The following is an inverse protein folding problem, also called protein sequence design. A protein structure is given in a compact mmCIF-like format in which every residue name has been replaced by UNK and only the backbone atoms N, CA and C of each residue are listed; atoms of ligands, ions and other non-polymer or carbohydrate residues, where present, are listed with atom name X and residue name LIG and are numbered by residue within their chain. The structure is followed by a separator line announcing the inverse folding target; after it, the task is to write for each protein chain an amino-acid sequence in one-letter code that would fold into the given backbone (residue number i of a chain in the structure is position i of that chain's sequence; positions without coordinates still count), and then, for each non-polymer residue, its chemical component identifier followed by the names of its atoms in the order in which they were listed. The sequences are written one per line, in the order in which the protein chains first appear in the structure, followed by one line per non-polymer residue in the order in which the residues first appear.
data_IF_065270804350
#
_entry.id   IF_065270804350
#
_cell.length_a   1.000
_cell.length_b   1.000
_cell.length_c   1.000
_cell.angle_alpha   90.00
_cell.angle_beta   90.00
_cell.angle_gamma   90.00
#
_symmetry.space_group_name_H-M   'P 1'
#
loop_
_entity.id
_entity.type
_entity.pdbx_description
1 polymer ?
#
# COMPACT_ATOMS: atom_id res chain seq x y z
N UNK A 1 0.78 17.36 -6.06
CA UNK A 1 2.66 16.78 -5.48
C UNK A 1 2.43 16.05 -4.29
N UNK A 2 2.18 14.57 -4.10
CA UNK A 2 3.00 13.94 -2.95
C UNK A 2 3.80 13.46 -3.33
N UNK A 3 4.95 12.70 -2.29
CA UNK A 3 5.85 11.62 -2.30
C UNK A 3 5.59 10.86 -0.81
N UNK A 4 5.63 9.70 -1.17
CA UNK A 4 5.20 8.81 -0.46
C UNK A 4 6.09 8.09 0.06
N UNK A 5 6.95 7.94 1.27
CA UNK A 5 8.19 7.94 2.15
C UNK A 5 8.13 6.11 2.72
N UNK A 6 8.97 5.03 2.47
CA UNK A 6 8.83 3.68 3.03
C UNK A 6 10.10 4.21 4.14
N UNK A 7 9.76 3.64 5.38
CA UNK A 7 10.83 3.79 6.74
C UNK A 7 10.95 2.38 7.29
N UNK A 8 12.16 1.91 6.65
CA UNK A 8 12.63 0.64 7.61
C UNK A 8 13.03 1.11 9.38
N UNK A 9 12.22 0.62 10.35
CA UNK A 9 12.97 0.39 11.45
C UNK A 9 13.66 -0.16 11.70
N UNK A 10 14.83 -0.10 12.95
CA UNK A 10 16.21 -1.47 13.03
C UNK A 10 14.76 -2.22 13.85
N UNK A 11 15.57 -3.17 14.37
CA UNK A 11 15.14 -4.02 14.98
C UNK A 11 14.82 -3.63 16.44
N UNK A 12 15.73 -3.35 16.96
CA UNK A 12 15.92 -2.60 18.48
C UNK A 12 15.03 -1.52 18.63
N UNK A 13 14.84 -0.83 17.69
CA UNK A 13 12.87 0.03 17.97
C UNK A 13 12.03 -0.16 18.64
N UNK A 14 11.92 0.15 19.91
CA UNK A 14 10.95 0.40 21.09
C UNK A 14 9.92 1.10 20.93
N UNK A 15 9.85 2.18 20.74
CA UNK A 15 9.05 3.55 20.47
C UNK A 15 7.68 3.11 19.29
N UNK A 16 6.98 4.00 19.72
CA UNK A 16 5.88 4.10 18.67
C UNK A 16 5.94 4.24 17.56
N UNK A 17 5.73 3.84 16.50
CA UNK A 17 5.84 3.46 15.03
C UNK A 17 5.22 4.75 14.55
N UNK A 18 4.50 5.78 15.08
CA UNK A 18 3.35 6.75 14.78
C UNK A 18 4.10 8.13 15.33
N UNK A 19 4.91 7.50 16.10
CA UNK A 19 5.95 9.02 16.93
C UNK A 19 7.50 8.90 15.64
N UNK A 20 7.45 8.12 14.69
CA UNK A 20 8.79 8.09 13.61
C UNK A 20 8.39 9.34 12.68
N UNK A 21 6.94 9.37 12.54
CA UNK A 21 6.24 9.93 10.96
C UNK A 21 6.54 11.58 10.88
N UNK A 22 6.53 12.47 12.24
CA UNK A 22 6.73 13.56 11.95
C UNK A 22 8.16 13.72 12.01
N UNK A 23 8.81 12.72 12.58
CA UNK A 23 10.62 13.17 12.86
C UNK A 23 11.31 12.74 11.41
N UNK A 24 10.82 11.86 10.69
CA UNK A 24 11.36 11.51 9.45
C UNK A 24 10.66 12.75 8.39
N UNK A 25 9.60 13.02 8.49
CA UNK A 25 8.85 14.05 7.87
C UNK A 25 9.91 15.74 7.66
N UNK A 26 10.03 15.86 8.89
CA UNK A 26 10.10 17.15 9.15
C UNK A 26 12.49 17.17 8.55
N UNK A 27 13.23 16.08 9.40
CA UNK A 27 14.20 16.11 8.64
C UNK A 27 14.24 15.94 7.23
N UNK A 28 13.28 15.13 6.06
CA UNK A 28 13.26 15.46 4.93
C UNK A 28 13.49 16.83 4.15
N UNK A 29 12.08 17.05 5.04
CA UNK A 29 11.60 18.57 4.85
C UNK A 29 13.00 19.54 4.41
N UNK A 30 14.02 19.26 5.45
CA UNK A 30 15.15 20.12 5.85
C UNK A 30 16.21 19.71 5.26
N UNK A 31 15.89 18.95 4.30
CA UNK A 31 17.86 17.80 4.30
C UNK A 31 17.02 18.04 2.54
N UNK A 32 16.20 17.77 1.72
CA UNK A 32 16.06 17.68 0.80
C UNK A 32 15.20 18.64 -0.60
N UNK A 33 15.86 19.19 -1.51
CA UNK A 33 15.04 20.18 -2.12
C UNK A 33 14.06 19.48 -2.93
N UNK A 34 14.03 18.53 -3.19
CA UNK A 34 13.57 17.40 -4.22
C UNK A 34 13.65 16.08 -3.81
N UNK A 35 12.65 15.04 -4.43
CA UNK A 35 13.25 13.73 -4.31
C UNK A 35 12.33 12.74 -5.42
N UNK A 36 13.16 11.69 -6.03
CA UNK A 36 12.85 11.00 -7.12
C UNK A 36 12.23 9.73 -6.41
N UNK A 37 10.92 9.55 -7.34
CA UNK A 37 10.87 7.80 -6.95
C UNK A 37 12.17 6.70 -7.52
N UNK A 38 12.10 6.07 -6.49
CA UNK A 38 12.66 5.16 -6.43
C UNK A 38 14.49 5.39 -5.86
N UNK A 39 14.58 6.41 -4.92
CA UNK A 39 15.51 7.21 -4.69
C UNK A 39 15.77 6.20 -2.93
N UNK A 40 16.96 5.71 -3.09
CA UNK A 40 17.06 5.58 -1.70
C UNK A 40 18.10 6.75 -0.63
N UNK A 41 17.10 7.13 0.13
CA UNK A 41 18.01 8.23 1.33
C UNK A 41 18.49 7.78 2.18
N UNK A 42 20.46 7.89 1.96
CA UNK A 42 21.17 7.45 2.74
C UNK A 42 20.88 7.77 4.25
N UNK A 43 20.80 6.97 5.36
CA UNK A 43 20.51 7.07 6.87
C UNK A 43 22.05 7.38 7.51
N UNK A 44 23.22 7.29 6.60
CA UNK A 44 24.12 8.10 7.15
C UNK A 44 24.48 9.42 7.21
N UNK A 45 23.54 10.20 6.66
CA UNK A 45 23.28 11.48 6.82
C UNK A 45 22.01 11.98 7.77
N UNK A 46 21.34 10.88 8.70
CA UNK A 46 20.55 11.22 9.79
C UNK A 46 21.65 11.31 10.63
N UNK A 47 21.30 12.32 11.52
CA UNK A 47 21.99 12.75 12.62
C UNK A 47 20.93 12.60 14.08
N UNK A 48 21.69 12.17 15.10
CA UNK A 48 20.61 12.47 16.39
C UNK A 48 19.47 10.74 16.42
N UNK A 49 18.71 11.31 17.51
CA UNK A 49 17.76 10.02 17.87
C UNK A 49 17.14 9.76 16.06
N UNK A 50 16.85 9.89 15.42
CA UNK A 50 16.72 9.39 14.50
C UNK A 50 17.77 8.00 13.67
N UNK A 51 18.44 8.45 13.99
CA UNK A 51 19.55 7.27 13.45
C UNK A 51 19.64 6.01 14.38
N UNK A 52 19.48 6.40 15.40
CA UNK A 52 19.29 4.94 16.27
C UNK A 52 18.03 4.06 16.08
N UNK A 53 17.15 4.92 15.45
CA UNK A 53 15.50 4.51 15.37
C UNK A 53 14.91 3.82 13.98
N UNK A 54 15.79 4.44 12.75
CA UNK A 54 15.88 4.11 11.37
C UNK A 54 16.88 3.47 11.38
N UNK A 55 16.66 2.45 9.82
CA UNK A 55 17.43 1.34 9.00
C UNK A 55 17.83 1.85 7.76
N UNK A 56 16.26 1.89 7.39
CA UNK A 56 16.43 2.69 5.58
C UNK A 56 15.34 3.98 5.54
N UNK A 57 15.34 4.25 4.70
CA UNK A 57 14.77 5.89 3.95
C UNK A 57 14.40 5.46 2.50
N UNK A 58 12.85 5.05 1.70
CA UNK A 58 13.40 4.46 0.39
C UNK A 58 11.81 5.65 0.01
N UNK A 59 11.91 6.49 -1.36
CA UNK A 59 10.94 7.01 -1.57
C UNK A 59 10.30 6.13 -2.43
N UNK A 60 9.07 5.56 -2.16
CA UNK A 60 8.39 4.31 -2.71
C UNK A 60 7.78 4.91 -4.05
N UNK A 61 7.06 6.57 -3.63
CA UNK A 61 5.99 6.66 -5.06
C UNK A 61 6.09 8.08 -4.72
N UNK A 62 5.57 8.85 -6.60
CA UNK A 62 5.33 9.78 -6.47
C UNK A 62 4.29 10.62 -7.71
N UNK A 63 3.28 11.09 -6.65
CA UNK A 63 2.82 11.35 -7.38
C UNK A 63 2.24 12.53 -8.89
N UNK A 64 3.80 13.19 -9.07
CA UNK A 64 3.59 13.53 -9.93
C UNK A 64 5.11 14.13 -10.70
N UNK A 65 5.45 13.49 -11.60
CA UNK A 65 5.99 13.86 -12.81
C UNK A 65 6.50 13.12 -13.72
N UNK A 66 5.35 12.93 -15.36
CA UNK A 66 5.92 12.24 -16.18
C UNK A 66 7.70 12.33 -16.43
N UNK A 67 8.10 13.76 -16.12
CA UNK A 67 9.51 14.12 -16.23
C UNK A 67 10.06 13.03 -14.66
N UNK A 68 11.50 12.66 -15.46
CA UNK A 68 12.87 11.76 -14.38
C UNK A 68 12.85 12.99 -13.40
N UNK A 69 12.94 14.79 -13.43
CA UNK A 69 12.68 15.46 -12.31
C UNK A 69 11.87 15.52 -11.44
N UNK A 70 12.32 14.61 -9.86
CA UNK A 70 12.28 14.52 -8.77
C UNK A 70 10.85 15.53 -8.24
N UNK A 71 9.84 15.32 -7.50
CA UNK A 71 9.28 16.32 -6.27
C UNK A 71 9.67 17.42 -5.85
N UNK A 72 9.34 18.38 -5.90
CA UNK A 72 9.91 19.41 -5.00
C UNK A 72 9.34 19.46 -3.50
N UNK A 73 10.13 19.48 -2.60
CA UNK A 73 9.57 18.75 -0.80
C UNK A 73 9.05 20.13 -0.59
N UNK A 74 9.66 21.75 -0.49
CA UNK A 74 8.73 22.39 0.14
C UNK A 74 7.02 22.51 -0.14
N UNK A 75 6.64 22.05 -1.38
CA UNK A 75 5.55 21.81 -2.25
C UNK A 75 4.61 21.26 -1.95
N UNK A 76 5.36 20.01 -1.84
CA UNK A 76 4.81 18.17 -1.33
C UNK A 76 4.42 17.77 -0.16
N UNK A 77 3.42 17.41 -0.71
CA UNK A 77 2.45 16.00 0.51
C UNK A 77 3.65 15.06 0.85
N UNK A 78 3.68 15.08 2.01
CA UNK A 78 4.87 14.14 2.53
C UNK A 78 3.97 13.35 3.22
N UNK A 79 3.82 11.87 2.83
CA UNK A 79 3.36 10.90 3.52
C UNK A 79 4.62 9.63 3.72
N UNK A 80 5.24 9.45 5.25
CA UNK A 80 5.89 8.71 5.52
C UNK A 80 4.90 6.76 6.28
N UNK A 81 5.35 6.25 5.63
CA UNK A 81 4.92 4.42 6.33
C UNK A 81 6.05 3.83 6.72
N UNK A 82 6.33 4.33 7.93
CA UNK A 82 7.10 3.35 8.91
C UNK A 82 6.59 2.16 8.92
N UNK A 83 7.23 1.33 9.00
CA UNK A 83 7.31 -0.45 9.11
C UNK A 83 8.81 -0.99 9.46
N UNK A 84 8.11 -2.30 10.41
CA UNK A 84 9.72 -2.97 11.34
C UNK A 84 9.28 -4.14 10.89
N UNK A 85 10.09 -4.83 9.82
CA UNK A 85 10.05 -6.64 10.10
C UNK A 85 9.82 -7.11 11.28
N UNK A 86 9.05 -8.24 11.17
CA UNK A 86 8.61 -9.31 12.49
C UNK A 86 9.53 -10.69 11.97
N UNK A 87 10.87 -10.72 13.11
CA UNK A 87 11.59 -12.04 12.79
C UNK A 87 10.94 -13.35 12.90
N UNK A 88 9.93 -13.15 13.60
CA UNK A 88 8.99 -14.69 14.17
C UNK A 88 9.38 -15.39 12.62
N UNK A 89 9.20 -17.00 13.38
CA UNK A 89 9.15 -17.88 12.62
C UNK A 89 7.70 -17.86 11.81
N UNK A 90 7.42 -18.59 11.08
CA UNK A 90 6.23 -19.18 10.73
C UNK A 90 5.69 -20.06 11.57
N UNK A 91 4.01 -19.66 12.11
CA UNK A 91 3.40 -20.68 12.77
C UNK A 91 2.78 -21.69 12.01
N UNK A 92 2.79 -23.20 12.26
CA UNK A 92 2.42 -24.50 11.62
C UNK A 92 0.60 -24.44 12.28
N UNK A 93 -0.49 -24.16 11.83
CA UNK A 93 -1.77 -23.89 12.47
C UNK A 93 -2.44 -25.63 11.46
N UNK A 94 -2.67 -26.44 12.68
CA UNK A 94 -3.27 -28.03 11.92
C UNK A 94 -5.13 -27.14 11.96
N UNK A 95 -5.96 -27.51 11.18
CA UNK A 95 -7.32 -26.90 10.86
C UNK A 95 -7.38 -28.55 11.52
N UNK A 96 -8.39 -28.76 11.91
CA UNK A 96 -8.98 -30.28 12.76
C UNK A 96 -10.36 -30.05 11.87
N UNK A 97 -10.15 -31.39 10.84
CA UNK A 97 -11.59 -31.89 10.67
C UNK A 97 -12.39 -32.48 11.16
N UNK A 98 -13.50 -32.35 11.29
CA UNK A 98 -14.65 -32.94 11.93
C UNK A 98 -15.36 -34.36 11.07
N UNK A 99 -14.79 -35.34 12.45
CA UNK A 99 -14.96 -36.52 11.56
C UNK A 99 -13.26 -37.58 11.60
N UNK A 100 -12.13 -36.85 11.50
CA UNK A 100 -11.21 -37.58 11.58
C UNK A 100 -10.19 -37.53 12.85
N UNK A 101 -9.94 -39.04 13.48
CA UNK A 101 -9.41 -39.05 14.40
C UNK A 101 -8.21 -38.98 14.36
N UNK A 102 -7.25 -38.75 13.12
CA UNK A 102 -6.27 -38.79 12.54
C UNK A 102 -5.41 -37.33 12.85
N UNK A 103 -4.11 -37.78 12.53
CA UNK A 103 -2.93 -36.37 12.08
C UNK A 103 -2.88 -35.86 10.91
N UNK A 104 -3.95 -36.50 10.10
CA UNK A 104 -3.86 -36.41 8.36
C UNK A 104 -4.85 -34.94 8.03
N UNK A 105 -5.01 -33.77 9.16
CA UNK A 105 -5.69 -32.57 8.29
C UNK A 105 -4.70 -31.43 7.84
N UNK A 106 -5.29 -30.39 7.17
CA UNK A 106 -4.60 -29.67 6.33
C UNK A 106 -3.76 -28.62 7.22
N UNK A 107 -2.62 -28.28 6.63
CA UNK A 107 -1.64 -27.57 7.57
C UNK A 107 -1.55 -26.08 6.93
N UNK A 108 -1.58 -24.94 7.70
CA UNK A 108 -1.14 -23.63 7.08
C UNK A 108 -0.47 -22.94 7.92
N UNK A 109 0.37 -23.00 7.26
CA UNK A 109 1.70 -21.61 7.16
C UNK A 109 1.14 -20.39 7.58
N UNK A 110 1.78 -19.91 8.64
CA UNK A 110 0.91 -17.96 8.81
C UNK A 110 2.21 -17.65 9.32
N UNK A 111 2.36 -16.32 8.95
CA UNK A 111 3.14 -15.19 9.13
C UNK A 111 2.91 -13.91 9.34
N UNK A 112 3.49 -13.69 10.36
CA UNK A 112 2.92 -12.34 10.89
C UNK A 112 3.62 -11.18 9.42
N UNK A 113 2.63 -10.00 9.61
CA UNK A 113 3.58 -9.31 7.98
C UNK A 113 3.89 -7.71 9.25
N UNK A 114 4.81 -6.71 8.64
CA UNK A 114 5.81 -7.18 7.14
C UNK A 114 6.94 -8.36 7.87
N UNK A 115 6.75 -9.36 7.30
CA UNK A 115 8.05 -10.39 7.73
C UNK A 115 9.19 -9.83 7.14
N UNK A 116 10.17 -10.63 7.32
CA UNK A 116 11.85 -10.47 6.91
C UNK A 116 12.01 -11.30 5.92
N UNK A 117 11.38 -12.57 5.74
CA UNK A 117 11.13 -13.17 4.81
C UNK A 117 10.85 -13.39 3.80
N UNK A 118 9.84 -12.17 3.63
CA UNK A 118 8.93 -11.68 2.18
C UNK A 118 9.65 -10.23 2.07
N UNK A 119 10.45 -9.88 2.72
CA UNK A 119 11.47 -8.43 2.36
C UNK A 119 12.33 -9.38 0.74
N UNK A 120 11.68 -7.54 0.00
CA UNK A 120 12.62 -7.72 -1.84
C UNK A 120 11.82 -8.51 -2.30
N UNK A 121 10.77 -9.68 -1.78
CA UNK A 121 10.13 -10.55 -2.73
C UNK A 121 9.09 -10.02 -3.96
N UNK A 122 8.75 -9.39 -3.68
CA UNK A 122 7.99 -8.10 -4.81
C UNK A 122 8.88 -7.75 -5.80
N UNK A 123 10.21 -7.25 -5.77
CA UNK A 123 10.69 -7.01 -6.44
C UNK A 123 11.43 -8.09 -7.48
N UNK A 124 11.43 -8.90 -7.13
CA UNK A 124 12.12 -10.37 -7.72
C UNK A 124 11.28 -10.64 -8.39
N UNK A 125 9.70 -10.41 -8.67
CA UNK A 125 8.94 -11.27 -9.25
C UNK A 125 9.38 -10.36 -10.49
N UNK A 126 9.24 -11.01 -11.68
CA UNK A 126 8.92 -10.65 -13.30
C UNK A 126 7.67 -10.95 -14.03
N UNK A 127 7.13 -9.66 -14.41
CA UNK A 127 5.63 -9.73 -15.20
C UNK A 127 5.73 -9.27 -16.57
N UNK A 128 5.38 -9.81 -17.80
CA UNK A 128 5.55 -8.97 -19.08
C UNK A 128 3.64 -9.19 -19.50
N UNK A 129 3.02 -8.50 -19.46
CA UNK A 129 3.35 -6.66 -19.10
C UNK A 129 3.31 -6.71 -17.95
N UNK A 130 4.38 -5.40 -17.43
CA UNK A 130 4.19 -5.22 -15.93
C UNK A 130 2.77 -5.40 -14.80
N UNK A 131 2.36 -6.50 -14.25
CA UNK A 131 1.06 -6.39 -13.71
C UNK A 131 1.38 -5.81 -11.87
N UNK A 132 2.28 -5.26 -11.62
CA UNK A 132 2.84 -5.29 -10.23
C UNK A 132 2.58 -3.81 -10.06
N UNK A 133 2.42 -2.34 -10.65
CA UNK A 133 1.79 -1.43 -11.10
C UNK A 133 0.22 -1.15 -10.74
N UNK A 134 -0.53 -1.65 -11.77
CA UNK A 134 -1.86 -1.62 -11.47
C UNK A 134 -2.12 -2.72 -10.07
N UNK A 135 -1.82 -3.44 -10.09
CA UNK A 135 -2.45 -4.35 -8.77
C UNK A 135 -2.06 -4.05 -7.56
N UNK A 136 -0.76 -2.80 -7.34
CA UNK A 136 -0.84 -1.91 -6.05
C UNK A 136 -1.43 -0.77 -6.09
N UNK A 137 -2.16 0.00 -7.02
CA UNK A 137 -2.94 0.82 -7.62
C UNK A 137 -4.06 0.49 -7.72
N UNK A 138 -4.27 -0.92 -7.71
CA UNK A 138 -6.24 -1.74 -7.13
C UNK A 138 -6.21 -1.97 -5.25
N UNK A 139 -5.32 -2.23 -5.28
CA UNK A 139 -4.86 -2.28 -3.40
C UNK A 139 -5.06 -1.60 -2.82
N UNK A 140 -4.22 -0.89 -3.14
CA UNK A 140 -4.16 0.51 -2.42
C UNK A 140 -5.55 1.48 -2.53
N UNK A 141 -6.13 1.53 -4.07
CA UNK A 141 -7.63 2.12 -4.05
C UNK A 141 -8.71 1.45 -3.07
N UNK A 142 -8.83 0.21 -3.31
CA UNK A 142 -9.72 -0.73 -2.08
C UNK A 142 -9.60 -0.42 -0.49
N UNK A 143 -8.44 -0.65 -0.27
CA UNK A 143 -7.77 -0.41 1.58
C UNK A 143 -8.09 1.15 1.81
N UNK A 144 -7.73 2.21 0.96
CA UNK A 144 -7.86 4.01 1.48
C UNK A 144 -9.37 4.31 1.85
N UNK A 145 -10.16 3.59 1.10
CA UNK A 145 -11.70 4.09 1.12
C UNK A 145 -12.25 3.19 1.82
N UNK A 146 -12.23 1.97 2.37
CA UNK A 146 -13.44 1.38 3.06
C UNK A 146 -14.18 0.93 2.68
N UNK A 147 -14.12 0.62 1.05
CA UNK A 147 -15.14 0.39 0.78
C UNK A 147 -15.89 -1.62 1.47
N UNK A 148 -17.57 -1.22 1.16
CA UNK A 148 -18.22 -2.36 2.32
C UNK A 148 -17.72 -3.68 1.43
N UNK A 149 -17.62 -4.89 2.22
CA UNK A 149 -17.51 -5.83 1.73
C UNK A 149 -18.48 -6.80 0.94
N UNK A 150 -19.57 -5.76 0.51
CA UNK A 150 -20.49 -5.66 -0.42
C UNK A 150 -19.91 -4.97 -1.80
N UNK A 151 -19.46 -4.15 -1.76
CA UNK A 151 -19.00 -3.79 -2.61
C UNK A 151 -17.53 -4.17 -3.26
N UNK A 152 -17.01 -4.54 -2.44
CA UNK A 152 -15.44 -4.93 -3.20
C UNK A 152 -15.67 -6.82 -3.54
N UNK A 153 -16.92 -7.52 -3.34
CA UNK A 153 -17.47 -8.83 -3.87
C UNK A 153 -17.86 -8.61 -5.47
N UNK A 154 -18.43 -6.96 -5.80
CA UNK A 154 -19.20 -6.95 -6.99
C UNK A 154 -18.37 -6.36 -7.75
N UNK A 155 -16.95 -6.04 -7.56
CA UNK A 155 -15.82 -5.60 -8.25
C UNK A 155 -15.66 -6.23 -9.38
N UNK A 156 -15.66 -8.16 -9.11
CA UNK A 156 -15.35 -8.57 -10.23
C UNK A 156 -16.33 -8.78 -11.16
N UNK A 157 -17.83 -8.20 -11.14
CA UNK A 157 -19.14 -8.81 -11.67
C UNK A 157 -18.93 -7.52 -12.48
N UNK A 158 -19.00 -6.28 -12.24
CA UNK A 158 -18.94 -4.81 -12.53
C UNK A 158 -17.64 -4.66 -13.49
N UNK A 159 -16.75 -5.05 -13.54
CA UNK A 159 -15.72 -5.32 -14.42
C UNK A 159 -15.65 -6.12 -15.03
N UNK A 160 -16.37 -7.00 -15.16
CA UNK A 160 -16.91 -8.07 -16.26
C UNK A 160 -18.23 -7.64 -17.33
N UNK A 161 -19.04 -6.69 -16.41
CA UNK A 161 -20.13 -6.65 -17.11
C UNK A 161 -20.06 -4.78 -18.02
N UNK A 162 -18.59 -4.05 -17.47
CA UNK A 162 -17.86 -3.01 -17.86
C UNK A 162 -17.24 -3.58 -19.13
N UNK A 163 -16.54 -4.40 -19.34
CA UNK A 163 -15.97 -5.19 -20.41
C UNK A 163 -17.16 -5.85 -21.48
N UNK A 164 -17.67 -5.03 -22.22
CA UNK A 164 -18.40 -5.08 -23.79
C UNK A 164 -17.79 -5.64 -24.99
N UNK A 165 -16.70 -6.23 -24.53
CA UNK A 165 -16.03 -6.90 -25.30
C UNK A 165 -15.90 -8.31 -25.34
N UNK A 166 -16.65 -9.32 -26.23
CA UNK A 166 -16.72 -10.65 -26.32
C UNK A 166 -15.09 -11.80 -26.38
N UNK A 167 -14.61 -11.23 -26.25
CA UNK A 167 -13.03 -11.12 -25.88
C UNK A 167 -12.29 -12.06 -25.23
N UNK A 168 -11.32 -12.89 -24.48
CA UNK A 168 -10.96 -13.30 -23.45
C UNK A 168 -9.72 -12.24 -23.12
N UNK A 169 -10.42 -11.68 -21.99
CA UNK A 169 -9.29 -10.41 -21.49
C UNK A 169 -8.37 -10.77 -20.57
N UNK A 170 -7.15 -10.01 -20.65
CA UNK A 170 -6.16 -10.23 -20.11
C UNK A 170 -6.13 -10.15 -18.73
N UNK A 171 -5.16 -10.86 -17.64
CA UNK A 171 -4.95 -10.16 -16.15
C UNK A 171 -4.66 -8.54 -16.46
N UNK A 172 -3.95 -7.85 -17.20
CA UNK A 172 -3.86 -6.03 -16.90
C UNK A 172 -5.04 -5.70 -17.03
N UNK A 173 -5.63 -5.74 -18.57
CA UNK A 173 -7.15 -4.93 -18.42
C UNK A 173 -8.20 -5.50 -17.81
N UNK A 174 -8.06 -6.70 -17.17
CA UNK A 174 -8.86 -7.03 -15.84
C UNK A 174 -8.93 -6.07 -14.78
N UNK A 175 -7.55 -5.87 -14.30
CA UNK A 175 -7.01 -5.13 -13.40
C UNK A 175 -7.60 -3.24 -13.71
N UNK A 176 -7.18 -2.88 -14.72
CA UNK A 176 -7.71 -2.05 -15.20
C UNK A 176 -8.85 -1.55 -15.05
N UNK A 177 -9.98 -1.95 -15.28
CA UNK A 177 -11.40 -2.43 -15.98
C UNK A 177 -11.71 -2.44 -14.05
N UNK A 178 -11.53 -3.46 -13.12
CA UNK A 178 -11.92 -3.24 -11.78
C UNK A 178 -11.23 -1.67 -10.79
N UNK A 179 -10.08 -1.56 -11.28
CA UNK A 179 -9.68 -0.17 -11.08
C UNK A 179 -10.99 1.04 -11.60
N UNK A 180 -11.05 0.80 -12.43
CA UNK A 180 -12.12 1.79 -12.96
C UNK A 180 -13.01 1.53 -12.14
N UNK A 181 -13.75 0.53 -12.10
CA UNK A 181 -15.23 0.00 -11.22
C UNK A 181 -15.07 0.54 -9.93
N UNK A 182 -14.00 0.39 -8.98
CA UNK A 182 -13.75 0.96 -7.85
C UNK A 182 -13.75 2.37 -7.57
N UNK A 183 -13.02 3.08 -8.77
CA UNK A 183 -13.14 4.86 -8.94
C UNK A 183 -14.42 5.26 -9.37
N UNK A 184 -15.74 4.59 -10.02
CA UNK A 184 -16.89 5.16 -10.00
C UNK A 184 -17.67 4.71 -8.89
N UNK A 185 -17.78 3.79 -8.46
CA UNK A 185 -18.42 3.46 -6.65
C UNK A 185 -17.97 4.18 -5.82
N UNK A 186 -16.60 4.93 -5.78
CA UNK A 186 -16.30 5.67 -4.76
C UNK A 186 -16.53 7.33 -5.25
N UNK A 187 -16.72 7.45 -6.59
CA UNK A 187 -17.54 8.71 -7.12
C UNK A 187 -19.06 9.03 -6.83
N UNK A 188 -19.52 7.76 -6.90
CA UNK A 188 -20.81 7.40 -6.38
C UNK A 188 -21.59 7.49 -4.58
N UNK A 189 -20.24 7.43 -4.15
CA UNK A 189 -20.93 6.74 -2.53
C UNK A 189 -20.44 8.30 -2.51
N UNK A 190 -18.98 9.57 -2.40
CA UNK A 190 -19.15 10.51 -2.09
C UNK A 190 -20.14 11.33 -3.06
N UNK A 191 -20.80 11.25 -3.99
CA UNK A 191 -21.55 11.85 -4.40
C UNK A 191 -23.10 11.92 -3.09
N UNK A 192 -23.65 10.98 -3.26
CA UNK A 192 -24.81 10.55 -2.05
C UNK A 192 -24.33 11.37 -1.05
N UNK A 193 -23.09 11.01 0.08
CA UNK A 193 -22.91 11.64 1.33
C UNK A 193 -22.96 13.36 0.94
N UNK A 194 -22.76 13.96 0.13
CA UNK A 194 -22.25 15.12 -0.25
C UNK A 194 -24.19 15.72 -0.27
N UNK A 195 -25.11 14.78 -1.16
CA UNK A 195 -25.99 14.93 -1.44
C UNK A 195 -26.62 15.44 0.18
N UNK A 196 -26.46 13.97 0.95
CA UNK A 196 -26.82 13.92 2.27
C UNK A 196 -26.59 15.36 3.29
N UNK A 197 -25.74 15.82 3.38
CA UNK A 197 -24.86 16.76 3.76
C UNK A 197 -25.83 17.94 3.89
N UNK A 198 -26.25 17.97 2.08
CA UNK A 198 -26.30 19.54 1.30
C UNK A 198 -28.20 19.54 1.80
N UNK A 199 -29.34 18.23 1.97
CA UNK A 199 -30.18 18.18 2.20
C UNK A 199 -30.39 18.73 3.86
N UNK A 200 -29.19 18.20 4.67
CA UNK A 200 -29.24 17.85 6.44
C UNK A 200 -29.05 19.34 7.02
N UNK A 201 -28.37 20.42 6.06
CA UNK A 201 -28.10 21.49 6.75
C UNK A 201 -28.74 22.66 6.32
N UNK A 202 -30.51 22.13 5.65
CA UNK A 202 -31.07 23.02 5.86
C UNK A 202 -32.38 22.30 7.09
N UNK A 203 -32.36 22.78 8.29
CA UNK A 203 -32.27 22.87 9.19
C UNK A 203 -32.16 23.87 10.22
#
# INVERSE_FOLDING_TARGET
MSVTIEVRLRPVFQGSVKGVVPLVRDWVAGNYESLSKGQNIDAGCITGSLLDQVDHIFVSDTSDTGDLKGVHVPTAKISVHPYKYFKSLPRIIRIPMEGETGHCGPTVLVRELPSMALADSWDQLFFQPDIKSPLLRFVTSISAQGLSGRALRRTPLLMHASSTDDGPMNLFEALEAMLQVVENEQASTQLAVKDIIELGTIV
#
